data_IF_073455165024
#
_entry.id   IF_073455165024
#
_cell.length_a   1.000
_cell.length_b   1.000
_cell.length_c   1.000
_cell.angle_alpha   90.00
_cell.angle_beta   90.00
_cell.angle_gamma   90.00
#
_symmetry.space_group_name_H-M   'P 1'
#
loop_
_entity.id
_entity.type
_entity.pdbx_description
1 polymer ?
#
# COMPACT_ATOMS: atom_id res chain seq x y z
N UNK A 1 -41.07 34.36 -9.84
CA UNK A 1 -40.79 32.80 -10.14
C UNK A 1 -39.38 33.03 -10.43
N UNK A 2 -38.60 32.39 -9.20
CA UNK A 2 -37.07 32.76 -9.17
C UNK A 2 -36.40 31.51 -8.82
N UNK A 3 -35.93 30.65 -10.09
CA UNK A 3 -35.75 29.03 -9.18
C UNK A 3 -34.04 28.89 -8.88
N UNK A 4 -34.16 28.81 -7.56
CA UNK A 4 -32.84 28.34 -6.67
C UNK A 4 -32.45 27.09 -7.51
N UNK A 5 -31.13 27.06 -7.97
CA UNK A 5 -30.32 26.17 -8.86
C UNK A 5 -29.31 25.87 -7.34
N UNK A 6 -29.49 24.67 -6.72
CA UNK A 6 -29.06 24.29 -5.87
C UNK A 6 -27.65 23.49 -6.45
N UNK A 7 -26.55 23.83 -6.44
CA UNK A 7 -24.90 22.80 -6.49
C UNK A 7 -24.89 22.29 -5.62
N UNK A 8 -25.37 21.22 -5.18
CA UNK A 8 -24.66 20.29 -4.53
C UNK A 8 -23.13 19.53 -4.72
N UNK A 9 -22.22 19.98 -4.80
CA UNK A 9 -20.84 19.87 -4.67
C UNK A 9 -20.46 18.76 -3.54
N UNK A 10 -20.79 17.48 -4.23
CA UNK A 10 -20.24 16.01 -3.52
C UNK A 10 -19.38 16.25 -3.60
N UNK A 11 -18.17 16.29 -2.67
CA UNK A 11 -17.14 16.57 -2.25
C UNK A 11 -16.69 14.50 -2.19
N UNK A 12 -16.62 13.90 -3.25
CA UNK A 12 -16.16 12.25 -3.36
C UNK A 12 -14.60 12.62 -2.66
N UNK A 13 -14.18 12.92 -1.28
CA UNK A 13 -13.15 12.18 -1.11
C UNK A 13 -12.78 10.74 -1.06
N UNK A 14 -12.26 10.51 -2.51
CA UNK A 14 -11.65 9.57 -2.78
C UNK A 14 -10.13 9.40 -1.72
N UNK A 15 -10.40 8.06 -0.75
CA UNK A 15 -9.36 7.86 0.07
C UNK A 15 -8.47 7.20 -0.34
N UNK A 16 -7.08 7.81 -0.83
CA UNK A 16 -6.00 7.53 -1.32
C UNK A 16 -5.08 6.75 -0.22
N UNK A 17 -5.64 5.51 -1.15
CA UNK A 17 -4.66 4.17 -0.69
C UNK A 17 -2.79 4.33 -0.53
N UNK A 18 -2.34 4.54 0.92
CA UNK A 18 -1.30 5.13 1.14
C UNK A 18 -0.49 4.14 1.89
N UNK A 19 0.85 3.97 1.30
CA UNK A 19 1.89 3.63 1.95
C UNK A 19 2.93 4.37 2.83
N UNK A 20 3.19 4.15 4.16
CA UNK A 20 3.84 5.05 5.40
C UNK A 20 4.32 4.24 6.19
N UNK A 21 6.03 5.59 5.86
CA UNK A 21 6.88 4.78 7.20
C UNK A 21 6.60 4.48 8.71
N UNK A 22 7.27 4.13 9.55
CA UNK A 22 7.01 4.05 10.97
C UNK A 22 8.32 4.83 11.44
N UNK A 23 8.37 5.63 12.05
CA UNK A 23 9.20 6.27 12.59
C UNK A 23 10.30 5.40 13.49
N UNK A 24 11.73 5.30 13.81
CA UNK A 24 12.52 4.54 14.38
C UNK A 24 12.59 4.32 15.84
N UNK A 25 12.63 3.28 16.44
CA UNK A 25 12.11 3.23 17.58
C UNK A 25 12.94 4.02 18.93
N UNK A 26 11.96 4.13 19.99
CA UNK A 26 12.46 5.73 20.79
C UNK A 26 11.69 6.83 20.99
N UNK A 27 11.14 7.12 19.83
CA UNK A 27 9.81 8.22 19.42
C UNK A 27 8.37 8.08 21.02
N UNK A 28 8.44 8.90 21.23
CA UNK A 28 6.76 8.51 21.91
C UNK A 28 5.84 9.34 21.07
N UNK A 29 4.83 8.45 20.83
CA UNK A 29 3.98 8.44 19.69
C UNK A 29 2.94 8.36 21.09
N UNK A 30 1.72 9.19 20.62
CA UNK A 30 0.19 9.40 21.34
C UNK A 30 -0.75 9.39 20.23
N UNK A 31 -1.61 8.24 20.42
CA UNK A 31 -2.07 7.71 19.66
C UNK A 31 -3.48 7.63 19.71
N UNK A 32 -3.92 8.57 18.49
CA UNK A 32 -5.32 8.67 18.61
C UNK A 32 -6.64 7.15 18.60
N UNK A 33 -7.49 7.83 19.56
CA UNK A 33 -8.46 6.42 19.52
C UNK A 33 -9.38 6.24 18.34
N UNK A 34 -9.20 6.79 16.91
CA UNK A 34 -9.58 7.36 15.93
C UNK A 34 -9.19 5.86 15.13
N UNK A 35 -10.30 5.38 14.69
CA UNK A 35 -10.56 3.46 13.73
C UNK A 35 -9.95 4.08 12.40
N UNK A 36 -8.62 3.40 12.14
CA UNK A 36 -8.84 3.60 10.22
C UNK A 36 -7.98 2.52 10.47
N UNK A 37 -7.96 1.54 10.35
CA UNK A 37 -6.96 0.26 10.27
C UNK A 37 -6.09 -0.07 9.24
N UNK A 38 -4.76 -0.19 9.39
CA UNK A 38 -3.56 -0.72 8.46
C UNK A 38 -3.39 -2.04 8.72
N UNK A 39 -2.34 -2.44 7.59
CA UNK A 39 -1.66 -3.62 7.90
C UNK A 39 -0.45 -3.50 8.04
N UNK A 40 0.27 -3.47 9.08
CA UNK A 40 1.27 -3.25 9.37
C UNK A 40 2.67 -4.26 9.02
N UNK A 41 3.62 -4.04 8.35
CA UNK A 41 4.77 -4.87 7.81
C UNK A 41 6.07 -4.97 8.65
N UNK A 42 6.32 -6.37 9.09
CA UNK A 42 7.61 -6.22 10.43
C UNK A 42 9.16 -6.77 9.94
N UNK A 43 8.73 -6.85 8.16
CA UNK A 43 9.93 -7.74 7.69
C UNK A 43 9.79 -9.25 7.02
N UNK A 44 10.88 -9.88 6.96
CA UNK A 44 10.14 -11.68 6.51
C UNK A 44 10.47 -12.29 6.89
N UNK A 45 9.78 -13.56 6.90
CA UNK A 45 9.84 -15.21 7.54
C UNK A 45 9.61 -15.37 6.30
N UNK A 46 10.85 -16.55 5.82
CA UNK A 46 10.35 -17.73 4.92
C UNK A 46 10.46 -17.22 3.32
N UNK A 47 10.61 -16.23 2.99
CA UNK A 47 10.45 -15.24 2.04
C UNK A 47 9.29 -14.71 1.63
N UNK A 48 7.89 -14.49 2.97
CA UNK A 48 6.43 -14.07 3.14
C UNK A 48 6.78 -12.72 3.98
N UNK A 49 6.05 -11.08 3.20
CA UNK A 49 5.94 -10.64 4.51
C UNK A 49 5.59 -10.86 5.94
N UNK A 50 5.99 -10.75 6.93
CA UNK A 50 5.17 -10.98 8.21
C UNK A 50 4.42 -9.53 8.01
N UNK A 51 3.36 -9.56 7.87
CA UNK A 51 1.88 -8.79 8.33
C UNK A 51 0.92 -9.15 9.07
N UNK A 52 -0.03 -7.66 9.80
CA UNK A 52 -0.55 -8.38 10.78
C UNK A 52 -1.60 -6.38 10.29
N UNK A 53 -2.81 -6.99 11.12
CA UNK A 53 -3.94 -6.01 10.85
C UNK A 53 -4.14 -5.01 12.62
N UNK A 54 -3.32 -3.83 12.14
CA UNK A 54 -3.87 -2.73 13.85
C UNK A 54 -4.84 -1.71 13.07
N UNK A 55 -5.29 -1.28 14.52
CA UNK A 55 -6.57 -0.26 14.59
C UNK A 55 -5.79 0.68 13.90
N UNK A 56 -4.95 1.33 13.94
CA UNK A 56 -4.83 2.76 13.58
C UNK A 56 -3.00 2.21 13.43
N UNK A 57 -2.28 3.24 12.12
CA UNK A 57 -1.25 3.48 11.53
C UNK A 57 -0.27 3.53 13.26
N UNK A 58 -0.99 4.64 13.61
CA UNK A 58 0.44 4.93 15.02
C UNK A 58 0.57 4.06 16.08
N UNK A 59 -0.69 3.17 16.48
CA UNK A 59 -0.79 1.88 17.27
C UNK A 59 0.19 0.84 16.30
N UNK A 60 0.33 0.61 15.52
CA UNK A 60 1.16 -0.14 14.06
C UNK A 60 2.14 0.19 14.85
N UNK A 61 3.10 1.41 14.71
CA UNK A 61 4.52 1.98 14.50
C UNK A 61 4.96 1.53 16.14
N UNK A 62 3.73 2.00 17.16
CA UNK A 62 4.26 2.02 18.16
C UNK A 62 4.40 0.84 18.85
N UNK A 63 3.12 -0.29 19.17
CA UNK A 63 2.82 -1.63 19.45
C UNK A 63 3.76 -2.71 18.72
N UNK A 64 3.00 -2.49 17.22
CA UNK A 64 3.09 -4.02 16.57
C UNK A 64 5.00 -3.82 15.71
N UNK A 65 5.64 -2.60 16.04
CA UNK A 65 7.50 -2.68 15.72
C UNK A 65 7.36 -2.93 14.51
N UNK A 66 6.81 -2.62 13.80
CA UNK A 66 6.30 -2.06 12.43
C UNK A 66 7.54 -1.29 10.92
N UNK A 67 8.18 -1.62 10.39
CA UNK A 67 8.86 -1.07 9.38
C UNK A 67 8.16 0.25 8.59
N UNK A 68 6.51 -0.35 8.20
CA UNK A 68 6.19 0.50 7.68
C UNK A 68 4.19 -0.14 7.28
N UNK A 69 3.70 0.85 7.24
CA UNK A 69 2.13 0.65 7.22
C UNK A 69 1.45 0.95 5.96
N UNK A 70 0.07 -0.04 5.76
CA UNK A 70 -0.51 -0.06 4.30
C UNK A 70 -2.13 0.48 4.64
N UNK A 71 -2.82 0.83 3.97
CA UNK A 71 -4.26 1.41 4.86
C UNK A 71 -4.97 0.32 4.25
N UNK A 72 -5.76 0.01 4.34
CA UNK A 72 -6.60 -1.34 5.26
C UNK A 72 -6.12 -2.79 5.56
N UNK A 73 -7.27 -3.34 6.01
CA UNK A 73 -6.63 -4.56 6.53
C UNK A 73 -6.39 -5.57 6.19
N UNK A 74 -4.93 -6.55 6.42
CA UNK A 74 -4.17 -7.60 5.60
C UNK A 74 -4.92 -8.57 4.97
N UNK A 75 -6.22 -8.80 5.57
CA UNK A 75 -7.18 -9.55 4.74
C UNK A 75 -7.87 -9.28 3.43
N UNK A 76 -7.65 -8.23 3.28
CA UNK A 76 -8.25 -7.36 2.00
C UNK A 76 -7.46 -7.42 0.85
N UNK A 77 -5.92 -8.05 1.13
CA UNK A 77 -4.81 -8.10 0.50
C UNK A 77 -4.32 -9.69 -0.02
N UNK A 78 -4.19 -9.98 -1.27
CA UNK A 78 -4.07 -11.79 -1.92
C UNK A 78 -2.60 -11.91 -0.52
N UNK A 79 -2.76 -13.34 -0.24
CA UNK A 79 -1.84 -13.72 0.91
C UNK A 79 -0.43 -13.97 0.73
N UNK A 80 -0.48 -13.84 -0.61
CA UNK A 80 0.84 -14.39 -1.03
C UNK A 80 1.53 -12.97 -2.41
N UNK A 81 0.47 -11.51 -1.73
CA UNK A 81 1.30 -10.63 -2.12
C UNK A 81 1.98 -9.66 -1.27
N UNK A 82 3.17 -9.36 -2.39
CA UNK A 82 4.59 -8.55 -1.18
C UNK A 82 3.78 -6.93 -1.50
N UNK A 83 3.95 -6.31 -0.41
CA UNK A 83 3.91 -4.45 -0.35
C UNK A 83 4.91 -4.06 -1.01
N UNK A 84 5.31 -3.32 -1.67
CA UNK A 84 6.22 -2.32 -1.77
C UNK A 84 6.50 -1.08 -1.02
N UNK A 85 7.57 -1.53 -0.21
CA UNK A 85 7.98 -1.00 0.85
C UNK A 85 8.67 0.54 0.25
N UNK A 86 8.58 1.44 1.15
CA UNK A 86 8.63 2.99 0.69
C UNK A 86 10.19 2.92 0.26
N UNK A 87 11.18 2.34 0.84
CA UNK A 87 12.33 1.97 0.17
C UNK A 87 12.66 1.36 -1.24
N UNK A 88 11.55 0.61 -1.61
CA UNK A 88 11.93 -0.19 -2.78
C UNK A 88 11.19 0.23 -3.70
N UNK A 89 10.46 1.33 -3.01
CA UNK A 89 9.81 2.22 -4.46
C UNK A 89 10.71 3.56 -4.70
N UNK A 90 11.74 3.56 -3.75
CA UNK A 90 12.99 4.74 -3.99
C UNK A 90 13.97 3.89 -5.01
N UNK A 91 13.84 2.68 -4.92
CA UNK A 91 15.61 1.92 -5.45
C UNK A 91 15.42 2.17 -7.38
N UNK A 92 16.30 2.91 -7.97
CA UNK A 92 16.56 3.14 -8.86
C UNK A 92 17.27 2.27 -9.74
N UNK A 93 18.26 1.31 -9.02
CA UNK A 93 18.89 0.26 -9.46
C UNK A 93 18.49 -1.09 -9.37
N UNK A 94 18.20 -2.12 -9.97
CA UNK A 94 17.56 -3.21 -9.71
C UNK A 94 18.72 -4.56 -10.41
N UNK A 95 18.64 -5.58 -9.82
CA UNK A 95 19.39 -6.59 -10.21
C UNK A 95 18.44 -6.64 -11.42
N UNK A 96 19.05 -7.35 -12.59
CA UNK A 96 18.68 -8.15 -13.54
C UNK A 96 18.52 -9.62 -13.64
N UNK A 97 17.16 -9.69 -12.84
CA UNK A 97 16.59 -11.09 -12.15
C UNK A 97 15.16 -10.84 -12.78
N UNK A 98 15.10 -12.24 -13.89
CA UNK A 98 14.01 -12.54 -14.37
C UNK A 98 12.85 -13.52 -12.84
N UNK A 99 12.20 -12.84 -12.71
CA UNK A 99 11.07 -13.51 -11.61
C UNK A 99 9.54 -12.63 -11.70
N UNK A 100 8.98 -12.95 -13.17
CA UNK A 100 7.52 -12.37 -13.22
C UNK A 100 6.74 -11.82 -11.99
N UNK A 101 6.66 -10.81 -12.17
CA UNK A 101 5.28 -10.03 -11.01
C UNK A 101 3.96 -9.04 -11.48
N UNK A 102 2.95 -9.32 -10.88
CA UNK A 102 2.23 -8.31 -11.69
C UNK A 102 2.10 -7.26 -10.44
N UNK A 103 2.36 -6.39 -10.50
CA UNK A 103 1.87 -5.00 -10.06
C UNK A 103 0.53 -4.53 -10.09
N UNK A 104 0.21 -3.88 -8.78
CA UNK A 104 -0.99 -3.94 -8.49
C UNK A 104 -0.81 -2.07 -7.99
N UNK A 105 -1.40 -1.11 -8.72
CA UNK A 105 -1.46 0.23 -8.08
C UNK A 105 -2.11 0.49 -7.18
N UNK A 106 -2.05 1.48 -6.25
CA UNK A 106 -2.51 2.56 -5.08
C UNK A 106 -4.38 2.59 -6.09
N UNK A 107 -5.13 3.18 -5.23
CA UNK A 107 -6.33 4.21 -5.44
C UNK A 107 -6.26 5.36 -6.20
N UNK A 108 -4.87 5.80 -6.08
CA UNK A 108 -4.68 7.52 -6.60
C UNK A 108 -4.54 7.10 -8.00
N UNK A 109 -4.40 5.89 -8.61
CA UNK A 109 -3.79 5.78 -10.39
C UNK A 109 -5.43 5.09 -10.59
N UNK A 110 -5.57 6.09 -11.42
CA UNK A 110 -6.89 6.10 -12.63
C UNK A 110 -6.85 5.03 -13.49
N UNK A 111 -7.39 3.92 -14.15
CA UNK A 111 -6.61 3.06 -15.46
C UNK A 111 -8.21 2.79 -15.85
N UNK A 112 -8.60 2.31 -17.10
CA UNK A 112 -9.50 2.13 -17.80
C UNK A 112 -10.44 1.26 -17.29
N UNK A 113 -9.86 -0.26 -16.88
CA UNK A 113 -10.42 -0.96 -16.66
C UNK A 113 -9.84 -1.42 -14.94
N UNK A 114 -10.86 -1.14 -13.64
CA UNK A 114 -9.85 -2.21 -12.68
C UNK A 114 -9.75 -3.65 -13.03
N UNK A 115 -8.90 -4.22 -11.72
CA UNK A 115 -8.01 -3.86 -11.19
C UNK A 115 -6.76 -3.03 -11.70
N UNK A 116 -6.31 -1.69 -11.85
CA UNK A 116 -5.01 -1.54 -12.31
C UNK A 116 -3.71 -2.30 -11.94
N UNK A 117 -3.48 -2.82 -12.48
CA UNK A 117 -2.16 -3.78 -13.02
C UNK A 117 -1.49 -3.58 -13.84
N UNK A 118 0.11 -3.95 -13.93
CA UNK A 118 0.94 -3.67 -14.30
C UNK A 118 2.03 -5.07 -14.60
N UNK A 119 2.15 -5.64 -15.88
CA UNK A 119 3.18 -6.70 -15.63
C UNK A 119 4.66 -6.12 -15.01
N UNK A 120 5.19 -6.77 -14.69
CA UNK A 120 6.84 -6.10 -14.09
C UNK A 120 7.65 -7.30 -14.31
N UNK A 121 9.20 -7.50 -14.26
CA UNK A 121 10.17 -8.60 -14.49
C UNK A 121 10.56 -8.62 -13.14
N UNK A 122 10.43 -8.06 -11.85
CA UNK A 122 10.87 -8.84 -10.78
C UNK A 122 10.35 -7.73 -9.78
N UNK A 123 10.28 -7.90 -8.26
CA UNK A 123 9.87 -7.43 -7.10
C UNK A 123 10.07 -6.27 -7.28
N UNK A 124 11.60 -5.55 -7.33
CA UNK A 124 12.35 -4.42 -7.73
C UNK A 124 11.77 -3.98 -8.26
N UNK A 125 12.17 -3.74 -9.69
CA UNK A 125 11.57 -2.95 -10.84
C UNK A 125 10.21 -2.85 -11.24
N UNK A 126 9.00 -3.59 -10.15
CA UNK A 126 7.56 -3.59 -10.46
C UNK A 126 7.39 -2.53 -9.00
N UNK A 127 8.02 -2.29 -7.85
CA UNK A 127 8.05 -1.68 -6.76
C UNK A 127 8.09 0.00 -7.28
N UNK A 128 9.57 -0.06 -7.99
CA UNK A 128 10.18 0.71 -8.26
C UNK A 128 9.22 1.94 -9.15
N UNK A 129 8.19 1.32 -9.59
CA UNK A 129 6.87 2.16 -10.75
C UNK A 129 6.12 3.03 -9.54
N UNK A 130 6.35 4.47 -9.82
CA UNK A 130 5.24 4.82 -8.98
C UNK A 130 3.67 4.69 -9.14
N UNK A 131 3.37 4.69 -7.80
CA UNK A 131 2.34 4.60 -6.91
C UNK A 131 2.35 2.68 -7.43
N UNK A 132 2.81 1.90 -7.07
CA UNK A 132 2.94 0.68 -7.18
C UNK A 132 2.72 0.34 -5.34
N UNK A 133 1.37 -0.14 -5.09
CA UNK A 133 1.34 -0.83 -3.71
C UNK A 133 1.62 -2.49 -3.53
N UNK A 134 2.02 -3.22 -4.32
CA UNK A 134 2.12 -4.49 -3.93
C UNK A 134 2.14 -5.12 -5.47
N UNK A 135 2.97 -6.44 -5.70
CA UNK A 135 2.99 -7.43 -6.52
C UNK A 135 2.74 -8.83 -6.12
N UNK A 136 2.39 -9.29 -6.93
CA UNK A 136 2.34 -10.92 -6.92
C UNK A 136 2.96 -11.40 -8.16
N UNK A 137 3.18 -13.03 -7.58
CA UNK A 137 4.26 -14.26 -8.59
C UNK A 137 2.99 -14.25 -9.76
N UNK A 138 4.17 -14.13 -10.96
CA UNK A 138 3.70 -13.98 -12.18
C UNK A 138 3.36 -13.35 -13.05
N UNK A 139 2.60 -13.24 -14.32
CA UNK A 139 1.71 -12.21 -14.83
C UNK A 139 0.37 -11.53 -14.41
N UNK A 140 0.29 -10.53 -14.81
CA UNK A 140 -0.76 -10.18 -14.19
C UNK A 140 -2.09 -10.55 -15.48
N UNK A 141 -3.13 -10.86 -14.76
CA UNK A 141 -4.38 -11.90 -15.48
C UNK A 141 -5.17 -10.65 -16.21
N UNK A 142 -5.23 -10.68 -17.37
CA UNK A 142 -6.27 -9.61 -17.98
C UNK A 142 -7.56 -10.06 -18.84
#
# INVERSE_FOLDING_TARGET
MRKLIFLAAIFCFVMAQKVEDCPPFGTELNCSGEFSPVCGVRGFSNNKQIRETYYNQCIACKIGHVEYTVEGKCEEFPEDGHFCSPTESKQEICRYLDSPRCGYFNKDVSCTSPPCVKDGRNVCMTCSIKNMLYTTKGKCKQ
#
